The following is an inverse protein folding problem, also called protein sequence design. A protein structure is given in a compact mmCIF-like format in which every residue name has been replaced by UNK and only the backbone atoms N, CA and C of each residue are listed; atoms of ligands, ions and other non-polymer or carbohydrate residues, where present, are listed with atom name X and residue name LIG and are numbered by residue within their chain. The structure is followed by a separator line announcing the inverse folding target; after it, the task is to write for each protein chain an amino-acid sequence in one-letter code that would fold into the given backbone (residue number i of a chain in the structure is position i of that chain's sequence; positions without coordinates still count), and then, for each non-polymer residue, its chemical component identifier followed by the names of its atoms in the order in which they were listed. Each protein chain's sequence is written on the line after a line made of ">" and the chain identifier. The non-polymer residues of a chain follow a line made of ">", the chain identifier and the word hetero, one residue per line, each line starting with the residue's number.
data_IF_157591102778
#
_entry.id   IF_157591102778
#
_cell.length_a   1.000
_cell.length_b   1.000
_cell.length_c   1.000
_cell.angle_alpha   90.00
_cell.angle_beta   90.00
_cell.angle_gamma   90.00
#
_symmetry.space_group_name_H-M   'P 1'
#
loop_
_entity.id
_entity.type
_entity.pdbx_description
1 polymer ?
#
# COMPACT_ATOMS: atom_id res chain seq x y z
N UNK A 1 2.23 22.72 8.53
CA UNK A 1 1.58 22.45 7.11
C UNK A 1 0.22 22.40 6.96
N UNK A 2 -0.31 23.44 6.89
CA UNK A 2 -1.72 23.38 6.13
C UNK A 2 -1.99 23.01 4.69
N UNK A 3 -2.36 21.51 3.88
CA UNK A 3 -2.88 20.85 3.64
C UNK A 3 -3.56 22.02 2.49
N UNK A 4 -3.08 22.84 1.27
CA UNK A 4 -3.62 23.55 0.50
C UNK A 4 -4.89 22.64 -0.45
N UNK A 5 -6.07 22.80 0.33
CA UNK A 5 -7.25 21.97 -0.81
C UNK A 5 -6.88 22.50 -2.20
N UNK A 6 -6.95 21.11 -3.20
CA UNK A 6 -6.85 21.27 -4.53
C UNK A 6 -8.01 21.48 -5.22
N UNK A 7 -8.00 22.32 -5.18
CA UNK A 7 -9.71 22.99 -6.03
C UNK A 7 -9.39 24.49 -7.25
N UNK A 8 -8.77 23.96 -8.19
CA UNK A 8 -9.61 24.28 -9.23
C UNK A 8 -10.70 24.29 -9.92
N UNK A 9 -11.75 24.36 -9.76
CA UNK A 9 -13.03 23.78 -9.88
C UNK A 9 -12.77 22.86 -11.34
N UNK A 10 -12.01 22.69 -12.33
CA UNK A 10 -11.59 22.32 -13.34
C UNK A 10 -11.14 20.65 -13.29
N UNK A 11 -9.70 20.94 -12.28
CA UNK A 11 -9.78 19.72 -11.49
C UNK A 11 -10.13 19.04 -11.19
N UNK A 12 -11.48 19.19 -10.51
CA UNK A 12 -12.92 18.81 -9.65
C UNK A 12 -13.53 18.56 -11.26
N UNK A 13 -13.74 18.85 -11.85
CA UNK A 13 -14.65 18.80 -13.31
C UNK A 13 -14.04 17.43 -14.19
N UNK A 14 -12.58 17.81 -14.54
CA UNK A 14 -11.56 16.12 -14.96
C UNK A 14 -11.52 15.25 -14.35
N UNK A 15 -11.88 15.34 -13.18
CA UNK A 15 -11.71 14.14 -12.23
C UNK A 15 -13.06 13.19 -11.56
N UNK A 16 -14.09 14.17 -11.84
CA UNK A 16 -15.79 13.69 -11.66
C UNK A 16 -15.55 13.15 -12.93
N UNK A 17 -15.23 13.42 -14.41
CA UNK A 17 -15.69 12.91 -15.60
C UNK A 17 -14.62 11.54 -15.87
N UNK A 18 -13.13 11.54 -15.18
CA UNK A 18 -12.59 10.46 -15.32
C UNK A 18 -13.33 9.41 -14.74
N UNK A 19 -13.67 9.51 -12.91
CA UNK A 19 -14.59 8.72 -12.19
C UNK A 19 -16.10 7.69 -13.27
N UNK A 20 -16.64 9.19 -13.50
CA UNK A 20 -17.92 8.74 -14.28
C UNK A 20 -17.51 7.79 -15.69
N UNK A 21 -16.67 8.50 -16.30
CA UNK A 21 -16.11 7.65 -17.61
C UNK A 21 -15.79 6.04 -17.36
N UNK A 22 -14.74 5.71 -16.33
CA UNK A 22 -14.02 5.12 -15.75
C UNK A 22 -15.47 4.21 -15.26
N UNK A 23 -16.21 4.26 -14.36
CA UNK A 23 -17.51 3.13 -13.86
C UNK A 23 -18.48 3.07 -15.28
N UNK A 24 -18.53 3.33 -16.08
CA UNK A 24 -19.13 3.13 -17.67
C UNK A 24 -18.58 2.33 -18.22
N UNK A 25 -17.06 2.59 -18.38
CA UNK A 25 -16.25 1.35 -19.54
C UNK A 25 -16.51 0.57 -18.33
N UNK A 26 -16.38 0.25 -16.95
CA UNK A 26 -16.45 -1.33 -16.29
C UNK A 26 -17.21 -1.50 -16.36
N UNK A 27 -18.71 -1.15 -16.27
CA UNK A 27 -19.89 -1.39 -16.09
C UNK A 27 -20.39 -1.95 -17.88
N UNK A 28 -19.89 -1.27 -18.72
CA UNK A 28 -19.92 -2.20 -20.09
C UNK A 28 -19.14 -3.20 -20.86
N UNK A 29 -17.79 -2.94 -19.83
CA UNK A 29 -16.60 -3.98 -20.28
C UNK A 29 -17.04 -4.96 -19.24
N UNK A 30 -17.73 -5.46 -18.16
CA UNK A 30 -18.33 -6.61 -17.49
C UNK A 30 -19.98 -6.92 -18.06
N UNK A 31 -20.47 -5.85 -18.48
CA UNK A 31 -22.14 -6.43 -18.99
C UNK A 31 -21.20 -7.18 -20.12
N UNK A 32 -20.15 -6.88 -21.16
CA UNK A 32 -19.70 -7.29 -22.67
C UNK A 32 -19.26 -8.82 -22.06
N UNK A 33 -18.28 -8.99 -20.75
CA UNK A 33 -18.12 -10.86 -20.26
C UNK A 33 -19.05 -11.19 -19.70
N UNK A 34 -20.50 -10.96 -19.06
CA UNK A 34 -21.72 -11.65 -18.68
C UNK A 34 -22.60 -12.22 -20.18
N UNK A 35 -22.51 -11.13 -20.60
CA UNK A 35 -23.74 -11.04 -21.99
C UNK A 35 -22.62 -11.83 -23.52
N UNK A 36 -21.60 -11.84 -23.25
CA UNK A 36 -20.89 -12.34 -24.88
C UNK A 36 -19.82 -13.68 -24.12
N UNK A 37 -20.45 -15.11 -23.86
CA UNK A 37 -19.53 -16.08 -23.49
C UNK A 37 -18.54 -16.70 -24.53
N UNK A 38 -18.26 -16.25 -25.97
CA UNK A 38 -17.45 -16.57 -26.65
C UNK A 38 -16.47 -15.24 -26.71
N UNK A 39 -15.12 -15.33 -26.96
CA UNK A 39 -13.71 -14.74 -27.01
C UNK A 39 -13.76 -13.78 -28.04
N UNK A 40 -13.55 -12.94 -27.88
CA UNK A 40 -13.04 -11.75 -29.38
C UNK A 40 -11.73 -11.87 -29.11
N UNK A 41 -10.71 -12.71 -29.97
CA UNK A 41 -9.20 -12.68 -29.56
C UNK A 41 -8.76 -11.07 -29.86
N UNK A 42 -9.10 -10.48 -31.22
CA UNK A 42 -8.87 -9.11 -31.73
C UNK A 42 -8.63 -8.30 -30.34
N UNK A 43 -10.10 -8.02 -29.47
CA UNK A 43 -10.69 -7.28 -28.12
C UNK A 43 -9.82 -7.63 -27.31
N UNK A 44 -9.20 -8.99 -27.06
CA UNK A 44 -8.29 -9.56 -25.92
C UNK A 44 -6.74 -9.31 -26.44
N UNK A 45 -6.29 -9.19 -27.71
CA UNK A 45 -5.09 -8.04 -28.08
C UNK A 45 -4.90 -7.10 -27.92
N UNK A 46 -5.71 -6.24 -28.03
CA UNK A 46 -6.19 -5.05 -27.56
C UNK A 46 -6.32 -4.70 -26.50
N UNK A 47 -6.60 -5.59 -25.74
CA UNK A 47 -6.56 -5.14 -23.96
C UNK A 47 -5.05 -5.62 -23.32
N UNK A 48 -4.19 -6.65 -23.84
CA UNK A 48 -3.13 -7.46 -23.39
C UNK A 48 -2.15 -6.24 -23.80
N UNK A 49 -2.07 -5.94 -25.01
CA UNK A 49 -1.03 -5.05 -26.26
C UNK A 49 -1.42 -3.31 -25.39
N UNK A 50 -2.36 -2.90 -24.55
CA UNK A 50 -2.86 -1.78 -23.94
C UNK A 50 -2.44 -1.92 -22.39
N UNK A 51 -2.36 -3.25 -21.78
CA UNK A 51 -2.12 -3.27 -20.42
C UNK A 51 -0.37 -3.37 -20.69
N UNK A 52 0.35 -3.96 -21.70
CA UNK A 52 1.60 -3.50 -21.45
C UNK A 52 2.17 -2.47 -21.62
N UNK A 53 1.64 -1.43 -22.14
CA UNK A 53 2.28 -0.18 -22.37
C UNK A 53 1.72 0.56 -21.39
N UNK A 54 0.60 0.82 -20.93
CA UNK A 54 0.00 1.41 -19.93
C UNK A 54 0.49 0.93 -18.56
N UNK A 55 0.54 0.08 -17.92
CA UNK A 55 1.05 -0.30 -16.99
C UNK A 55 1.96 0.27 -16.67
N UNK A 56 3.35 -0.28 -17.03
CA UNK A 56 4.76 0.74 -17.19
C UNK A 56 4.88 1.76 -17.49
N UNK A 57 3.98 2.44 -18.27
CA UNK A 57 4.44 3.59 -18.21
C UNK A 57 3.61 4.58 -17.15
N UNK A 58 2.64 4.36 -16.36
CA UNK A 58 1.89 4.46 -15.28
C UNK A 58 2.76 4.27 -14.13
N UNK A 59 3.48 3.06 -14.16
CA UNK A 59 4.65 2.75 -12.85
C UNK A 59 5.45 3.30 -13.05
N UNK A 60 6.42 3.89 -14.51
CA UNK A 60 7.67 4.71 -14.43
C UNK A 60 7.30 6.02 -14.43
N UNK A 61 5.86 6.54 -14.31
CA UNK A 61 5.39 8.16 -14.10
C UNK A 61 5.28 8.65 -12.39
N UNK A 62 4.51 7.42 -11.91
CA UNK A 62 4.91 7.34 -10.69
C UNK A 62 5.99 7.24 -10.00
N UNK A 63 7.31 6.73 -10.00
CA UNK A 63 8.40 6.12 -9.98
C UNK A 63 9.37 7.24 -10.22
N UNK A 64 9.18 8.43 -11.17
CA UNK A 64 9.39 9.55 -11.44
C UNK A 64 9.06 10.89 -10.48
N UNK A 65 7.69 10.34 -10.48
CA UNK A 65 7.27 11.28 -9.49
C UNK A 65 7.80 11.30 -7.80
N UNK A 66 8.02 10.21 -7.44
CA UNK A 66 8.29 9.62 -6.19
C UNK A 66 9.66 9.68 -5.85
N UNK A 67 10.47 9.49 -6.94
CA UNK A 67 12.10 10.20 -6.98
C UNK A 67 12.11 11.84 -7.15
N UNK A 68 11.09 12.46 -7.77
CA UNK A 68 11.29 14.07 -7.92
C UNK A 68 10.61 14.64 -6.27
N UNK A 69 9.84 13.85 -5.72
CA UNK A 69 9.59 14.63 -4.10
C UNK A 69 10.37 13.79 -3.10
N UNK A 70 11.01 12.79 -3.38
CA UNK A 70 12.20 12.83 -2.64
C UNK A 70 13.48 13.27 -3.02
N UNK A 71 13.68 14.03 -3.93
CA UNK A 71 15.02 14.44 -4.08
C UNK A 71 14.63 16.35 -3.48
N UNK A 72 13.39 16.42 -4.02
CA UNK A 72 12.50 17.97 -3.46
C UNK A 72 12.71 17.76 -1.71
N UNK A 73 12.15 16.94 -1.30
CA UNK A 73 11.60 16.95 0.17
C UNK A 73 13.05 16.57 1.54
N UNK A 74 13.84 15.80 0.53
CA UNK A 74 14.96 14.65 1.26
C UNK A 74 14.37 13.52 2.13
N UNK A 75 15.01 12.95 2.70
CA UNK A 75 14.92 11.48 3.39
C UNK A 75 13.64 12.30 4.36
N UNK A 76 13.06 11.01 4.57
CA UNK A 76 11.74 11.19 5.86
C UNK A 76 12.37 11.58 7.19
N UNK A 77 12.46 12.77 7.47
CA UNK A 77 13.27 13.22 8.73
C UNK A 77 12.30 12.98 10.08
N UNK A 78 11.08 13.50 10.16
CA UNK A 78 10.21 12.76 10.80
C UNK A 78 9.92 11.60 11.07
N UNK A 79 10.12 10.56 11.10
CA UNK A 79 9.52 9.18 11.17
C UNK A 79 9.41 9.70 13.18
N UNK A 80 7.95 9.11 13.36
CA UNK A 80 7.73 9.11 15.04
C UNK A 80 8.79 8.60 15.51
N UNK A 81 9.89 8.69 16.30
CA UNK A 81 10.36 8.04 17.20
C UNK A 81 9.84 7.26 18.00
N UNK A 82 9.76 5.75 17.80
CA UNK A 82 9.26 4.37 17.87
C UNK A 82 10.10 4.34 19.52
N UNK A 83 9.36 4.77 20.52
CA UNK A 83 9.71 4.25 21.86
C UNK A 83 10.28 2.99 22.05
N UNK A 84 11.44 3.07 22.18
CA UNK A 84 12.12 1.56 22.07
C UNK A 84 11.58 0.73 23.28
N UNK A 85 11.27 1.42 24.43
CA UNK A 85 10.39 0.58 25.29
C UNK A 85 9.29 0.06 25.19
N UNK A 86 9.17 -1.01 24.62
CA UNK A 86 8.07 -2.09 24.09
C UNK A 86 7.50 -2.98 25.55
N UNK A 87 7.41 -1.93 26.76
CA UNK A 87 6.87 -2.21 27.84
C UNK A 87 5.70 -3.18 27.77
N UNK A 88 4.67 -3.03 27.02
CA UNK A 88 3.16 -3.33 26.76
C UNK A 88 3.10 -3.25 25.39
N UNK A 89 2.28 -4.50 24.90
CA UNK A 89 2.00 -4.72 23.42
C UNK A 89 0.59 -3.38 23.44
N UNK A 90 0.74 -4.20 21.82
CA UNK A 90 -0.66 -2.82 21.88
C UNK A 90 -2.12 -3.21 21.66
N UNK A 91 -2.06 -4.90 22.65
CA UNK A 91 -3.48 -5.05 23.41
C UNK A 91 -3.45 -5.01 24.97
N UNK A 92 -2.13 -4.05 25.45
CA UNK A 92 -1.87 -3.05 27.17
C UNK A 92 -1.80 -4.77 27.36
N UNK A 93 -1.01 -5.95 27.26
CA UNK A 93 0.17 -7.18 27.83
C UNK A 93 1.45 -6.32 28.18
N UNK A 94 1.74 -7.05 29.30
CA UNK A 94 2.82 -6.47 29.39
C UNK A 94 4.03 -7.55 29.13
N UNK A 95 4.68 -7.31 28.39
CA UNK A 95 6.05 -7.87 27.56
C UNK A 95 7.04 -7.78 28.74
N UNK A 96 7.89 -9.19 28.41
CA UNK A 96 8.83 -9.02 29.13
C UNK A 96 9.56 -10.26 28.49
N UNK A 97 11.42 -9.22 27.97
CA UNK A 97 11.85 -10.14 26.63
C UNK A 97 13.04 -9.49 27.65
N UNK A 98 14.46 -10.51 27.74
CA UNK A 98 15.62 -10.31 27.72
C UNK A 98 16.17 -10.08 26.22
N UNK A 99 15.83 -8.38 25.72
CA UNK A 99 16.09 -8.32 24.54
C UNK A 99 17.59 -8.50 24.10
N UNK A 100 18.56 -7.93 24.87
CA UNK A 100 20.13 -8.61 24.67
C UNK A 100 20.17 -9.88 24.25
N UNK A 101 19.72 -11.04 24.70
CA UNK A 101 19.56 -12.51 24.78
C UNK A 101 19.20 -12.59 23.43
N UNK A 102 17.79 -12.31 23.30
CA UNK A 102 17.20 -12.40 21.83
C UNK A 102 17.27 -11.86 20.62
N UNK A 103 18.33 -10.90 20.49
CA UNK A 103 19.00 -10.27 19.37
C UNK A 103 20.13 -11.43 18.79
N UNK A 104 20.81 -12.26 19.50
CA UNK A 104 21.80 -12.95 19.10
C UNK A 104 21.14 -14.62 18.78
N UNK A 105 19.40 -14.86 19.27
CA UNK A 105 18.93 -16.23 19.10
C UNK A 105 18.93 -16.28 17.75
N UNK A 106 18.52 -17.45 17.60
CA UNK A 106 18.19 -18.12 16.30
C UNK A 106 16.82 -18.25 16.16
N UNK A 107 16.19 -18.79 17.05
CA UNK A 107 14.32 -19.06 17.01
C UNK A 107 14.25 -18.08 18.58
N UNK A 108 12.94 -17.60 18.20
CA UNK A 108 12.47 -16.72 19.96
C UNK A 108 11.23 -17.56 19.84
N UNK A 109 10.61 -18.31 20.83
CA UNK A 109 9.44 -18.51 21.34
C UNK A 109 8.73 -17.13 22.47
N UNK A 110 7.28 -17.66 22.07
CA UNK A 110 6.52 -16.24 22.36
C UNK A 110 5.24 -16.72 23.39
N UNK A 111 5.35 -17.74 24.88
CA UNK A 111 4.68 -17.54 25.69
C UNK A 111 3.70 -16.24 26.04
N UNK A 112 1.95 -17.09 26.02
CA UNK A 112 1.15 -16.11 26.19
C UNK A 112 0.59 -16.38 27.97
N UNK A 113 0.92 -15.77 28.96
CA UNK A 113 0.62 -15.33 30.34
C UNK A 113 -0.67 -15.07 30.61
N UNK A 114 -1.30 -14.92 31.44
CA UNK A 114 -3.00 -14.32 31.58
C UNK A 114 -2.85 -12.79 31.87
N UNK A 115 -1.64 -11.91 32.00
CA UNK A 115 -1.17 -10.86 32.23
C UNK A 115 -0.10 -10.11 31.61
N UNK A 116 0.90 -11.15 31.19
CA UNK A 116 2.04 -10.67 29.89
C UNK A 116 2.05 -11.94 29.37
N UNK A 117 2.85 -11.25 28.27
CA UNK A 117 3.77 -11.53 27.27
C UNK A 117 5.49 -11.74 27.16
N UNK A 118 5.36 -13.52 27.32
CA UNK A 118 7.15 -13.45 27.60
C UNK A 118 8.04 -14.06 26.27
N UNK A 119 9.28 -12.92 25.96
CA UNK A 119 9.69 -13.80 24.88
C UNK A 119 11.00 -14.28 25.09
N UNK A 120 11.09 -15.42 25.07
CA UNK A 120 12.06 -16.49 25.09
C UNK A 120 13.35 -17.20 24.21
N UNK A 121 14.36 -16.94 23.84
CA UNK A 121 14.54 -17.86 23.38
C UNK A 121 14.83 -19.34 23.45
N UNK A 122 14.34 -20.01 21.83
CA UNK A 122 14.33 -21.14 22.02
C UNK A 122 15.89 -22.13 22.07
N UNK A 123 16.30 -22.60 23.11
CA UNK A 123 17.40 -23.77 22.91
C UNK A 123 17.60 -24.83 21.65
#
# INVERSE_FOLDING_TARGET
>A
MVRKPLSSKGRKLVHFLMLVGGWLLFFAAWWRVLTTQRINFPILGWLILGALIIIPLITLLWQRHNLHLYKRKGPRLNLRRVEEHYEHDWQGLQVRADWAGLRAAHSIEIALEPDQKRYLRRS
#
